data_IF_666862502953
#
_entry.id   IF_666862502953
#
_cell.length_a   1.000
_cell.length_b   1.000
_cell.length_c   1.000
_cell.angle_alpha   90.00
_cell.angle_beta   90.00
_cell.angle_gamma   90.00
#
_symmetry.space_group_name_H-M   'P 1'
#
loop_
_entity.id
_entity.type
_entity.pdbx_description
1 polymer ?
#
# COMPACT_ATOMS: atom_id res chain seq x y z
N UNK A 1 11.61 -6.72 -4.59
CA UNK A 1 11.22 -5.67 -5.56
C UNK A 1 9.85 -6.29 -6.46
N UNK A 2 8.63 -6.06 -7.14
CA UNK A 2 7.63 -6.79 -7.88
C UNK A 2 8.45 -5.97 -9.93
N UNK A 3 8.33 -4.72 -9.42
CA UNK A 3 9.13 -4.00 -10.57
C UNK A 3 10.54 -3.31 -10.52
N UNK A 4 11.38 -3.25 -11.90
CA UNK A 4 12.45 -2.43 -11.44
C UNK A 4 11.75 -1.18 -12.46
N UNK A 5 11.09 -0.43 -11.50
CA UNK A 5 10.56 0.88 -11.59
C UNK A 5 10.64 1.93 -10.68
N UNK A 6 10.92 3.06 -10.87
CA UNK A 6 10.81 4.01 -9.34
C UNK A 6 9.19 4.11 -9.23
N UNK A 7 9.59 4.04 -7.93
CA UNK A 7 7.37 4.15 -7.58
C UNK A 7 7.15 5.25 -7.33
N UNK A 8 5.40 5.15 -7.37
CA UNK A 8 4.67 6.26 -8.28
C UNK A 8 4.72 7.26 -7.10
N UNK A 9 4.75 6.96 -5.49
CA UNK A 9 5.49 7.41 -4.71
C UNK A 9 6.37 8.90 -4.57
N UNK A 10 7.35 8.43 -5.40
CA UNK A 10 8.64 9.89 -5.73
C UNK A 10 8.45 10.66 -7.45
N UNK A 11 7.88 9.32 -8.10
CA UNK A 11 7.67 10.00 -9.78
C UNK A 11 6.42 11.21 -9.67
N UNK A 12 4.98 10.65 -8.76
CA UNK A 12 3.76 11.84 -8.79
C UNK A 12 3.72 12.71 -7.43
N UNK A 13 5.30 12.96 -6.75
CA UNK A 13 5.40 13.69 -6.61
C UNK A 13 4.54 13.36 -4.71
N UNK A 14 4.12 12.65 -4.49
CA UNK A 14 3.25 12.20 -3.34
C UNK A 14 3.98 11.99 -2.01
N UNK A 15 5.06 11.93 -1.74
CA UNK A 15 5.71 12.16 -1.07
C UNK A 15 5.28 13.99 -0.40
N UNK A 16 5.83 14.80 -0.89
CA UNK A 16 5.04 16.22 -0.99
C UNK A 16 3.95 16.05 -0.75
N UNK A 17 2.94 16.06 -1.52
CA UNK A 17 0.97 16.10 -0.91
C UNK A 17 1.23 15.14 0.72
N UNK A 18 1.74 14.49 0.48
CA UNK A 18 1.22 13.48 1.83
C UNK A 18 2.20 14.25 3.02
N UNK A 19 2.74 15.17 3.31
CA UNK A 19 3.87 15.79 4.08
C UNK A 19 4.90 14.96 4.40
N UNK A 20 5.68 13.26 3.75
CA UNK A 20 6.06 12.99 4.04
C UNK A 20 7.47 12.85 3.30
N UNK A 21 9.03 12.24 3.95
CA UNK A 21 10.14 12.14 2.91
C UNK A 21 10.08 11.54 1.87
N UNK A 22 10.60 11.75 0.78
CA UNK A 22 10.75 11.26 -0.73
C UNK A 22 11.99 9.77 -0.03
N UNK A 23 11.08 8.76 0.54
CA UNK A 23 12.23 7.87 1.11
C UNK A 23 11.04 6.67 0.88
N UNK A 24 11.11 6.07 -0.18
CA UNK A 24 10.57 4.72 -0.82
C UNK A 24 10.27 3.30 0.21
N UNK A 25 11.32 3.69 0.94
CA UNK A 25 11.12 2.42 2.08
C UNK A 25 10.28 2.51 3.47
N UNK A 26 9.88 3.91 3.65
CA UNK A 26 9.14 4.47 4.46
C UNK A 26 7.63 4.31 4.53
N UNK A 27 6.96 3.17 4.60
CA UNK A 27 5.99 2.99 4.67
C UNK A 27 4.79 3.29 5.95
N UNK A 28 5.47 3.62 6.79
CA UNK A 28 4.94 3.34 8.31
C UNK A 28 4.87 2.19 9.21
N UNK A 29 5.55 1.60 8.82
CA UNK A 29 5.96 -0.02 9.23
C UNK A 29 7.47 0.14 10.45
N UNK A 30 7.02 -0.64 11.91
CA UNK A 30 7.54 0.05 12.81
C UNK A 30 7.20 1.45 14.01
N UNK A 31 6.48 2.38 13.08
CA UNK A 31 5.81 3.43 13.65
C UNK A 31 5.44 3.14 15.01
N UNK A 32 5.79 3.87 16.01
CA UNK A 32 5.08 4.15 17.30
C UNK A 32 3.76 4.76 17.53
N UNK A 33 2.91 4.75 18.32
CA UNK A 33 1.95 5.05 18.51
C UNK A 33 1.81 6.89 18.43
N UNK A 34 2.93 7.41 19.07
CA UNK A 34 2.99 8.77 18.91
C UNK A 34 3.56 9.34 17.84
N UNK A 35 4.71 8.42 17.32
CA UNK A 35 4.88 8.54 15.60
C UNK A 35 3.62 8.73 14.60
N UNK A 36 2.41 7.87 14.73
CA UNK A 36 1.08 7.74 14.18
C UNK A 36 0.26 8.83 14.42
N UNK A 37 0.07 8.99 16.01
CA UNK A 37 -0.70 10.41 15.98
C UNK A 37 -0.09 11.76 15.76
N UNK A 38 0.89 11.56 15.56
CA UNK A 38 1.82 12.93 15.03
C UNK A 38 1.69 13.34 14.08
N UNK A 39 1.48 12.08 12.86
CA UNK A 39 0.83 12.52 11.50
C UNK A 39 -0.01 13.00 11.32
N UNK A 40 -0.14 13.72 9.90
CA UNK A 40 -1.08 14.76 9.32
C UNK A 40 -1.40 14.21 8.04
N UNK A 41 -2.83 13.52 8.32
CA UNK A 41 -3.20 13.29 6.94
C UNK A 41 -3.53 14.07 5.96
N UNK A 42 -2.92 13.81 4.81
CA UNK A 42 -3.27 14.81 3.49
C UNK A 42 -5.00 15.20 3.10
N UNK A 43 -5.35 15.97 2.50
CA UNK A 43 -6.85 16.11 2.14
C UNK A 43 -7.40 14.68 1.61
N UNK A 44 -8.59 14.38 1.84
CA UNK A 44 -9.09 13.30 1.44
C UNK A 44 -9.12 13.10 -0.32
N UNK A 45 -9.22 13.92 -0.72
CA UNK A 45 -9.61 14.00 -2.36
C UNK A 45 -7.61 13.97 -2.49
N UNK A 46 -6.74 14.11 -2.15
CA UNK A 46 -5.64 13.83 -2.22
C UNK A 46 -5.12 12.14 -2.16
N UNK A 47 -5.75 11.78 -0.79
CA UNK A 47 -5.65 10.65 -0.34
C UNK A 47 -6.46 9.39 -1.30
N UNK A 48 -7.78 9.73 -1.99
CA UNK A 48 -8.25 8.81 -2.86
C UNK A 48 -7.58 9.36 -4.44
N UNK A 49 -6.96 10.36 -4.83
CA UNK A 49 -5.96 10.38 -5.95
C UNK A 49 -5.22 9.26 -6.01
N UNK A 50 -4.38 9.54 -4.82
CA UNK A 50 -3.50 8.34 -4.75
C UNK A 50 -3.72 6.82 -4.69
N UNK A 51 -5.02 6.42 -3.70
CA UNK A 51 -5.39 5.06 -3.85
C UNK A 51 -5.46 4.91 -5.35
N UNK A 52 -6.47 5.77 -5.93
CA UNK A 52 -6.96 5.36 -7.40
C UNK A 52 -5.92 5.14 -8.27
N UNK A 53 -5.23 5.96 -8.29
CA UNK A 53 -3.60 5.62 -9.32
C UNK A 53 -2.82 4.23 -8.90
N UNK A 54 -2.72 4.14 -7.70
CA UNK A 54 -2.02 2.75 -7.15
C UNK A 54 -2.70 1.79 -7.24
N UNK A 55 -3.67 1.83 -7.12
CA UNK A 55 -4.66 0.44 -8.35
C UNK A 55 -4.97 0.44 -9.89
N UNK A 56 -4.63 1.67 -10.21
CA UNK A 56 -4.61 1.66 -11.55
C UNK A 56 -3.31 1.13 -12.22
N UNK A 57 -2.06 1.04 -11.07
CA UNK A 57 -0.95 0.78 -11.72
C UNK A 57 -0.33 -0.71 -11.63
N UNK A 58 -0.99 -0.98 -9.97
CA UNK A 58 -1.19 -2.19 -9.88
C UNK A 58 -2.35 -3.35 -10.42
N UNK A 59 -3.16 -2.72 -11.09
CA UNK A 59 -4.33 -3.84 -12.19
C UNK A 59 -3.46 -3.89 -13.43
N UNK A 60 -2.86 -2.43 -13.72
CA UNK A 60 -2.20 -2.88 -15.33
C UNK A 60 -0.81 -3.67 -15.04
N UNK A 61 -0.23 -3.37 -13.78
CA UNK A 61 1.33 -4.26 -13.48
C UNK A 61 0.96 -5.79 -13.61
N UNK A 62 -0.52 -6.09 -12.94
CA UNK A 62 -0.52 -7.94 -12.49
C UNK A 62 -1.34 -8.00 -13.72
N UNK A 63 -2.32 -7.25 -14.71
CA UNK A 63 -2.94 -7.76 -16.07
C UNK A 63 -2.03 -8.20 -16.85
N UNK A 64 -0.76 -7.43 -16.90
CA UNK A 64 0.48 -7.67 -17.92
C UNK A 64 1.61 -9.14 -17.62
N UNK A 65 1.03 -9.45 -16.48
CA UNK A 65 1.91 -10.89 -16.18
C UNK A 65 1.46 -12.05 -16.60
N UNK A 66 2.39 -12.38 -17.49
CA UNK A 66 2.58 -14.47 -18.02
C UNK A 66 2.19 -15.38 -16.42
N UNK A 67 2.47 -16.51 -16.90
CA UNK A 67 2.28 -17.50 -16.11
C UNK A 67 3.89 -17.67 -15.33
N UNK A 68 5.29 -17.21 -16.65
CA UNK A 68 6.03 -17.33 -16.39
C UNK A 68 7.03 -16.29 -15.06
N UNK A 69 6.60 -15.14 -15.56
CA UNK A 69 6.40 -14.07 -14.22
C UNK A 69 6.09 -14.35 -12.95
N UNK A 70 4.35 -14.78 -13.02
CA UNK A 70 4.37 -15.39 -11.61
C UNK A 70 5.00 -16.33 -11.30
N UNK A 71 6.08 -16.93 -11.73
CA UNK A 71 6.70 -18.23 -11.47
C UNK A 71 8.29 -18.14 -10.71
N UNK A 72 8.49 -16.58 -11.63
CA UNK A 72 9.87 -15.69 -10.91
C UNK A 72 10.07 -15.91 -9.59
N UNK A 73 11.27 -15.72 -9.17
CA UNK A 73 11.59 -15.27 -7.35
C UNK A 73 11.77 -13.96 -7.49
N UNK A 74 11.86 -13.48 -6.38
CA UNK A 74 11.81 -12.18 -5.92
C UNK A 74 12.90 -11.80 -4.75
N UNK A 75 13.89 -10.98 -4.96
CA UNK A 75 14.04 -10.54 -3.73
C UNK A 75 12.75 -10.04 -2.67
N UNK A 76 12.74 -11.06 -1.61
CA UNK A 76 11.88 -10.28 -0.36
C UNK A 76 12.42 -10.52 1.00
N UNK A 77 11.78 -9.70 1.47
CA UNK A 77 11.83 -9.35 2.94
C UNK A 77 11.67 -10.46 3.88
N UNK A 78 11.37 -10.85 5.39
CA UNK A 78 11.87 -11.73 6.41
C UNK A 78 10.15 -12.59 6.16
N UNK A 79 9.76 -13.38 6.40
CA UNK A 79 10.78 -14.47 6.84
C UNK A 79 11.37 -15.01 5.93
N UNK A 80 11.69 -15.03 4.20
CA UNK A 80 12.50 -15.78 3.61
C UNK A 80 13.17 -14.78 3.07
N UNK A 81 14.50 -14.99 2.43
CA UNK A 81 15.13 -14.06 1.45
C UNK A 81 14.85 -13.96 0.16
N UNK A 82 13.76 -14.85 -0.60
CA UNK A 82 13.45 -14.77 -1.28
C UNK A 82 11.63 -14.95 -1.69
N UNK A 83 11.04 -14.79 -2.81
CA UNK A 83 9.49 -15.42 -2.64
C UNK A 83 8.96 -15.25 -4.46
N UNK A 84 8.32 -16.17 -4.33
CA UNK A 84 7.78 -16.08 -5.85
C UNK A 84 6.82 -15.15 -6.04
N UNK A 85 6.66 -14.37 -6.81
CA UNK A 85 5.86 -13.54 -7.22
C UNK A 85 4.35 -13.66 -6.78
N UNK A 86 4.00 -15.31 -7.44
CA UNK A 86 2.35 -15.32 -7.03
C UNK A 86 2.07 -15.26 -5.71
N UNK A 87 2.94 -15.95 -4.77
CA UNK A 87 3.01 -15.53 -3.38
C UNK A 87 3.16 -14.51 -2.75
N UNK A 88 3.80 -13.23 -3.43
CA UNK A 88 4.12 -12.09 -2.69
C UNK A 88 2.87 -11.22 -3.00
N UNK A 89 1.81 -11.19 -4.53
CA UNK A 89 0.73 -11.15 -5.00
C UNK A 89 -0.21 -11.48 -3.60
N UNK A 90 -0.04 -12.86 -3.27
CA UNK A 90 -1.11 -13.00 -2.35
C UNK A 90 -1.03 -12.40 -0.99
N UNK A 91 -0.17 -12.10 -0.69
CA UNK A 91 0.31 -11.79 0.59
C UNK A 91 -0.05 -9.99 0.10
N UNK A 92 0.64 -9.38 -0.49
CA UNK A 92 -0.30 -8.04 -0.88
C UNK A 92 -1.49 -7.56 -0.72
N UNK A 93 -2.66 -8.33 -1.74
CA UNK A 93 -3.62 -8.68 -1.67
C UNK A 93 -4.01 -9.13 -0.68
N UNK A 94 -4.12 -9.73 0.48
CA UNK A 94 -4.20 -10.17 1.51
C UNK A 94 -4.23 -8.64 2.58
N UNK A 95 -2.97 -8.32 2.43
CA UNK A 95 -2.95 -7.16 3.40
C UNK A 95 -3.78 -5.52 3.40
N UNK A 96 -4.46 -5.44 1.46
CA UNK A 96 -5.16 -4.67 1.61
C UNK A 96 -6.61 -4.85 2.17
N UNK A 97 -7.33 -6.03 2.21
CA UNK A 97 -8.31 -6.89 2.84
C UNK A 97 -8.33 -6.64 3.73
N UNK A 98 -7.27 -6.72 5.27
CA UNK A 98 -7.19 -6.92 6.14
C UNK A 98 -7.22 -5.02 6.73
N UNK A 99 -6.51 -4.55 5.66
CA UNK A 99 -6.39 -3.10 6.22
C UNK A 99 -7.51 -2.34 5.89
N UNK A 100 -8.62 -2.89 4.58
CA UNK A 100 -9.98 -2.14 4.65
C UNK A 100 -10.60 -2.65 5.83
N UNK A 101 -10.47 -4.14 6.40
CA UNK A 101 -11.04 -4.56 7.62
C UNK A 101 -11.13 -3.33 9.22
N UNK A 102 -9.80 -3.19 9.30
CA UNK A 102 -9.33 -1.97 10.07
C UNK A 102 -9.52 -0.03 9.72
N UNK A 103 -9.70 0.02 8.64
CA UNK A 103 -10.84 1.14 8.31
C UNK A 103 -12.15 1.19 8.57
N UNK A 104 -12.78 -0.04 8.41
CA UNK A 104 -14.00 -0.21 8.66
C UNK A 104 -14.35 -0.13 10.13
N UNK A 105 -14.04 -1.05 10.71
CA UNK A 105 -13.82 -0.77 12.42
C UNK A 105 -13.41 0.63 12.88
N UNK A 106 -12.48 0.75 12.95
CA UNK A 106 -11.95 2.35 13.24
C UNK A 106 -13.79 3.86 12.69
N UNK A 107 -14.22 3.25 11.00
CA UNK A 107 -15.32 4.34 11.08
C UNK A 107 -16.58 4.39 11.62
N UNK A 108 -16.30 2.80 12.40
CA UNK A 108 -17.64 2.58 12.99
C UNK A 108 -17.45 2.78 14.40
N UNK A 109 -16.29 2.61 15.14
CA UNK A 109 -15.54 3.27 16.33
C UNK A 109 -16.59 4.68 16.07
N UNK A 110 -16.07 5.46 15.42
CA UNK A 110 -16.05 6.75 15.55
C UNK A 110 -17.72 7.34 15.45
N UNK A 111 -18.56 6.48 14.00
CA UNK A 111 -19.55 6.94 13.64
C UNK A 111 -20.99 6.17 14.51
N UNK A 112 -20.41 4.98 15.33
CA UNK A 112 -21.57 4.11 15.55
C UNK A 112 -22.10 3.21 15.15
N UNK A 113 -23.65 3.03 15.61
CA UNK A 113 -24.00 2.08 14.47
C UNK A 113 -25.11 2.89 13.25
N UNK A 114 -25.08 2.33 12.04
CA UNK A 114 -24.90 2.52 11.11
C UNK A 114 -24.36 3.61 10.04
N UNK A 115 -22.67 3.22 10.73
CA UNK A 115 -22.13 3.75 9.63
C UNK A 115 -21.49 3.24 8.48
N UNK A 116 -22.19 2.10 8.15
CA UNK A 116 -22.33 1.26 6.75
C UNK A 116 -23.30 1.97 5.85
N UNK A 117 -24.30 2.77 6.05
CA UNK A 117 -25.31 2.76 5.45
C UNK A 117 -24.46 4.43 4.72
#
# INVERSE_FOLDING_TARGET
RLADKPQLWSVGGWHAKFNMPDEPNDMGMGWSNDQAAAWQSPSKDVLLEYFDKSNEAAAAYIGSLSDADLAREIEWGQPTETMVVDDALGILVWDNIVHGGQVAYLRGYHQGMGWHR
#
